data_IF_025945211049
#
_entry.id   IF_025945211049
#
_cell.length_a   1.000
_cell.length_b   1.000
_cell.length_c   1.000
_cell.angle_alpha   90.00
_cell.angle_beta   90.00
_cell.angle_gamma   90.00
#
_symmetry.space_group_name_H-M   'P 1'
#
loop_
_entity.id
_entity.type
_entity.pdbx_description
1 polymer ?
#
# COMPACT_ATOMS: atom_id res chain seq x y z
N UNK A 1 -42.72 -13.80 15.24
CA UNK A 1 -42.29 -14.56 14.03
C UNK A 1 -41.55 -13.25 13.48
N UNK A 2 -40.25 -13.19 13.26
CA UNK A 2 -39.70 -11.74 12.33
C UNK A 2 -38.15 -12.55 12.70
N UNK A 3 -37.55 -13.52 11.76
CA UNK A 3 -36.46 -14.04 11.40
C UNK A 3 -35.40 -12.75 10.95
N UNK A 4 -34.01 -12.13 11.12
CA UNK A 4 -33.49 -11.68 10.37
C UNK A 4 -32.64 -12.46 9.80
N UNK A 5 -32.17 -12.63 8.53
CA UNK A 5 -31.30 -13.31 7.53
C UNK A 5 -30.37 -12.45 7.27
N UNK A 6 -29.35 -13.90 7.64
CA UNK A 6 -27.89 -13.66 6.56
C UNK A 6 -26.55 -13.80 7.35
N UNK A 7 -26.05 -14.59 8.48
CA UNK A 7 -24.95 -15.11 9.29
C UNK A 7 -24.74 -16.35 8.62
N UNK A 8 -23.89 -16.28 7.59
CA UNK A 8 -23.84 -17.76 6.76
C UNK A 8 -21.91 -17.55 7.50
N UNK A 9 -21.59 -18.26 8.42
CA UNK A 9 -20.11 -18.53 8.72
C UNK A 9 -20.20 -19.41 7.35
N UNK A 10 -19.18 -19.65 6.68
CA UNK A 10 -18.61 -20.22 6.08
C UNK A 10 -17.08 -20.69 5.99
N UNK A 11 -16.38 -21.50 7.10
CA UNK A 11 -14.98 -22.07 7.59
C UNK A 11 -14.16 -22.49 5.92
N UNK A 12 -13.12 -21.89 5.93
CA UNK A 12 -12.03 -22.28 5.45
C UNK A 12 -11.69 -23.86 4.39
N UNK A 13 -11.44 -23.85 2.89
CA UNK A 13 -10.47 -24.22 2.63
C UNK A 13 -10.01 -24.06 1.43
N UNK A 14 -8.59 -23.93 1.12
CA UNK A 14 -8.22 -24.13 -0.53
C UNK A 14 -7.82 -22.81 -0.98
N UNK A 15 -6.67 -21.80 -0.87
CA UNK A 15 -5.93 -22.07 -1.79
C UNK A 15 -6.48 -21.11 -3.25
N UNK A 16 -5.32 -20.38 -4.00
CA UNK A 16 -5.56 -20.17 -5.12
C UNK A 16 -6.13 -18.52 -5.34
N UNK A 17 -5.70 -17.51 -4.46
CA UNK A 17 -5.95 -16.14 -5.21
C UNK A 17 -5.18 -15.76 -6.23
N UNK A 18 -6.36 -16.01 -7.10
CA UNK A 18 -5.87 -15.07 -8.41
C UNK A 18 -5.86 -13.12 -8.78
N UNK A 19 -4.47 -13.17 -8.30
CA UNK A 19 -3.99 -11.64 -8.28
C UNK A 19 -4.86 -10.68 -8.96
N UNK A 20 -5.82 -10.59 -9.46
CA UNK A 20 -6.30 -9.79 -10.67
C UNK A 20 -6.10 -8.74 -11.11
N UNK A 21 -5.29 -8.00 -11.77
CA UNK A 21 -4.73 -6.23 -11.60
C UNK A 21 -6.03 -5.49 -11.45
N UNK A 22 -5.31 -4.55 -10.16
CA UNK A 22 -5.77 -3.31 -9.39
C UNK A 22 -5.94 -3.26 -8.25
N UNK A 23 -5.02 -4.77 -7.81
CA UNK A 23 -5.35 -5.00 -6.48
C UNK A 23 -4.29 -4.23 -5.35
N UNK A 24 -4.95 -3.28 -3.90
CA UNK A 24 -4.40 -2.47 -3.46
C UNK A 24 -3.89 -4.03 -2.44
N UNK A 25 -2.60 -3.23 -1.95
CA UNK A 25 -2.28 -4.81 -0.89
C UNK A 25 -2.88 -4.98 0.00
N UNK A 26 -3.20 -5.94 0.96
CA UNK A 26 -4.12 -6.69 1.85
C UNK A 26 -3.52 -5.55 3.10
N UNK A 27 -1.62 -6.01 2.97
CA UNK A 27 -1.31 -4.77 3.99
C UNK A 27 -0.44 -4.35 3.35
N UNK A 28 0.59 -3.24 4.12
CA UNK A 28 1.53 -2.60 4.29
C UNK A 28 2.36 -3.06 5.27
N UNK A 29 4.01 -3.08 4.74
CA UNK A 29 5.24 -3.13 5.44
C UNK A 29 5.44 -1.70 5.82
N UNK A 30 5.79 -1.02 7.24
CA UNK A 30 5.81 0.10 7.30
C UNK A 30 7.62 0.36 7.76
N UNK A 31 8.28 1.53 6.56
CA UNK A 31 9.43 2.04 7.31
C UNK A 31 9.57 2.94 7.49
N UNK A 32 9.69 3.34 9.23
CA UNK A 32 9.80 4.59 10.04
C UNK A 32 11.08 4.73 9.22
N UNK A 33 10.59 6.33 8.55
CA UNK A 33 12.18 6.89 8.01
C UNK A 33 11.91 8.63 8.86
N UNK A 34 13.22 8.83 9.52
CA UNK A 34 13.21 9.74 10.15
C UNK A 34 14.61 10.44 10.38
N UNK A 35 15.13 11.95 10.88
CA UNK A 35 16.17 12.31 11.02
C UNK A 35 16.67 13.75 10.70
N UNK A 36 17.43 14.14 10.31
CA UNK A 36 17.63 15.39 9.45
C UNK A 36 17.49 15.50 8.06
N UNK A 37 18.55 16.55 7.44
CA UNK A 37 18.26 17.17 6.08
C UNK A 37 18.74 15.40 5.20
N UNK A 38 19.67 14.83 5.52
CA UNK A 38 20.31 13.53 4.77
C UNK A 38 19.33 12.51 4.82
N UNK A 39 18.62 12.73 5.75
CA UNK A 39 17.36 11.16 5.82
C UNK A 39 16.25 11.84 4.99
N UNK A 40 16.06 12.97 3.78
CA UNK A 40 15.25 13.41 3.42
C UNK A 40 15.69 14.01 2.17
N UNK A 41 14.62 13.96 0.99
CA UNK A 41 14.60 14.66 -0.39
C UNK A 41 15.66 16.11 -0.83
N UNK A 42 16.82 16.26 0.16
CA UNK A 42 17.92 17.23 -0.36
C UNK A 42 19.29 16.97 -1.21
N UNK A 43 18.60 15.90 -2.02
CA UNK A 43 19.94 15.74 -3.05
C UNK A 43 19.45 17.04 -4.16
N UNK A 44 20.63 17.72 -4.70
CA UNK A 44 20.60 18.45 -5.74
C UNK A 44 20.45 17.99 -7.45
N UNK A 45 20.27 16.91 -7.41
CA UNK A 45 20.61 16.11 -9.07
C UNK A 45 18.64 16.19 -9.24
N UNK A 46 18.92 16.35 -10.66
CA UNK A 46 17.23 16.70 -11.00
C UNK A 46 16.41 15.07 -11.24
N UNK A 47 14.90 15.04 -10.51
CA UNK A 47 14.65 14.14 -10.36
C UNK A 47 14.09 13.32 -11.86
N UNK A 48 14.84 12.25 -12.00
CA UNK A 48 14.09 11.26 -13.17
C UNK A 48 13.06 10.96 -13.05
N UNK A 49 11.44 10.84 -13.32
CA UNK A 49 10.23 10.41 -13.32
C UNK A 49 9.93 9.44 -14.15
N UNK A 50 10.45 8.99 -14.93
CA UNK A 50 10.25 7.88 -15.97
C UNK A 50 11.04 6.85 -15.88
N UNK A 51 11.91 6.88 -15.09
CA UNK A 51 13.12 5.65 -15.10
C UNK A 51 13.27 5.52 -13.19
N UNK A 52 14.08 6.27 -12.74
CA UNK A 52 14.63 5.89 -11.60
C UNK A 52 14.05 6.54 -10.33
N UNK A 53 13.01 7.78 -10.65
CA UNK A 53 11.99 8.42 -9.32
C UNK A 53 10.60 7.85 -9.86
N UNK A 54 10.51 7.18 -10.50
CA UNK A 54 9.19 6.75 -10.97
C UNK A 54 8.52 6.00 -9.88
N UNK A 55 7.21 6.86 -9.50
CA UNK A 55 5.70 6.16 -8.57
C UNK A 55 5.45 5.30 -8.97
N UNK A 56 5.41 4.04 -7.94
CA UNK A 56 5.01 2.85 -7.71
C UNK A 56 3.86 2.25 -7.40
N UNK A 57 2.59 1.83 -7.98
CA UNK A 57 1.08 1.70 -7.44
C UNK A 57 1.34 1.40 -6.13
N UNK A 58 1.79 0.46 -5.95
CA UNK A 58 1.82 -0.39 -4.42
C UNK A 58 3.11 0.39 -3.28
N UNK A 59 4.01 1.02 -4.09
CA UNK A 59 4.53 2.00 -3.32
C UNK A 59 3.76 2.98 -2.35
N UNK A 60 3.74 3.55 -0.87
CA UNK A 60 2.74 4.50 -0.86
C UNK A 60 3.38 5.46 0.76
N UNK A 61 3.12 6.59 0.80
CA UNK A 61 3.86 7.05 1.62
C UNK A 61 2.17 7.95 2.72
N UNK A 62 2.61 8.10 3.92
CA UNK A 62 2.02 8.71 5.22
C UNK A 62 1.66 10.00 4.60
N UNK A 63 0.61 10.73 4.08
CA UNK A 63 0.47 11.94 3.83
C UNK A 63 1.29 12.67 4.92
N UNK A 64 1.76 13.98 4.50
CA UNK A 64 1.59 15.38 5.72
C UNK A 64 1.82 16.23 4.58
N UNK A 65 0.85 17.33 5.40
CA UNK A 65 0.80 18.78 4.60
C UNK A 65 1.24 19.50 5.51
N UNK A 66 2.13 20.55 5.51
CA UNK A 66 2.72 21.93 5.98
C UNK A 66 1.39 23.09 5.91
#
# INVERSE_FOLDING_TARGET
MITLPGSVLAGTAAGGGSHTSGNRPEYYFVIPVAGQSNAMAYGEGLPLPDTLDAPHPRIKQLARRA
#
